data_IF_615584505742
#
_entry.id   IF_615584505742
#
_cell.length_a   1.000
_cell.length_b   1.000
_cell.length_c   1.000
_cell.angle_alpha   90.00
_cell.angle_beta   90.00
_cell.angle_gamma   90.00
#
_symmetry.space_group_name_H-M   'P 1'
#
loop_
_entity.id
_entity.type
_entity.pdbx_description
1 polymer ?
#
# COMPACT_ATOMS: atom_id res chain seq x y z
N UNK A 1 -14.27 -8.95 0.43
CA UNK A 1 -13.44 -8.43 -0.83
C UNK A 1 -13.71 -6.74 -0.94
N UNK A 2 -15.14 -6.79 -1.05
CA UNK A 2 -15.96 -5.19 -1.31
C UNK A 2 -15.43 -4.38 0.01
N UNK A 3 -15.73 -4.43 1.27
CA UNK A 3 -15.17 -3.81 2.41
C UNK A 3 -14.09 -3.39 1.93
N UNK A 4 -13.10 -4.26 1.59
CA UNK A 4 -11.49 -3.52 1.74
C UNK A 4 -11.14 -2.97 0.80
N UNK A 5 -12.27 -2.93 -0.87
CA UNK A 5 -12.10 -2.15 -1.81
C UNK A 5 -12.60 -0.96 -1.70
N UNK A 6 -13.81 -0.47 -0.98
CA UNK A 6 -14.25 0.30 0.09
C UNK A 6 -13.46 1.63 0.80
N UNK A 7 -12.84 0.40 1.99
CA UNK A 7 -11.73 1.06 2.74
C UNK A 7 -10.31 1.61 2.03
N UNK A 8 -10.17 1.01 1.05
CA UNK A 8 -8.81 1.75 0.75
C UNK A 8 -8.39 1.68 -0.26
N UNK A 9 -9.48 1.22 -1.56
CA UNK A 9 -9.15 2.01 -3.54
C UNK A 9 -10.21 3.32 -3.11
N UNK A 10 -11.70 3.06 -2.64
CA UNK A 10 -12.67 3.85 -3.14
C UNK A 10 -11.97 5.49 -2.37
N UNK A 11 -11.83 4.94 -1.09
CA UNK A 11 -11.24 5.66 0.31
C UNK A 11 -10.33 6.80 -0.82
N UNK A 12 -9.14 6.37 -1.66
CA UNK A 12 -8.31 7.27 -1.57
C UNK A 12 -8.54 8.47 -3.07
N UNK A 13 -9.65 7.61 -3.69
CA UNK A 13 -10.53 8.62 -5.08
C UNK A 13 -11.36 9.70 -4.04
N UNK A 14 -12.54 9.11 -3.27
CA UNK A 14 -13.28 10.13 -2.93
C UNK A 14 -12.29 11.17 -1.88
N UNK A 15 -11.73 10.65 -1.24
CA UNK A 15 -10.55 11.81 -0.49
C UNK A 15 -9.43 12.18 -1.21
N UNK A 16 -9.43 12.42 -2.22
CA UNK A 16 -7.85 12.33 -2.90
C UNK A 16 -7.55 13.86 -2.38
N UNK A 17 -6.21 13.94 -2.17
CA UNK A 17 -5.74 15.36 -1.71
C UNK A 17 -5.95 15.53 -0.34
N UNK A 18 -6.54 14.91 0.26
CA UNK A 18 -6.86 15.02 1.74
C UNK A 18 -6.39 13.92 2.90
N UNK A 19 -5.98 14.13 3.62
CA UNK A 19 -5.66 13.10 5.17
C UNK A 19 -6.35 11.89 5.30
N UNK A 20 -7.49 12.33 4.88
CA UNK A 20 -8.90 11.65 5.11
C UNK A 20 -8.48 10.00 3.89
N UNK A 21 -7.81 10.27 3.30
CA UNK A 21 -7.51 9.12 2.01
C UNK A 21 -7.03 8.02 2.47
N UNK A 22 -6.17 8.14 3.67
CA UNK A 22 -5.36 6.98 4.69
C UNK A 22 -6.07 6.57 5.78
N UNK A 23 -6.78 7.17 6.13
CA UNK A 23 -7.59 7.25 7.61
C UNK A 23 -7.87 5.87 7.94
N UNK A 24 -8.18 5.10 6.98
CA UNK A 24 -8.97 3.23 6.59
C UNK A 24 -7.67 2.33 6.67
N UNK A 25 -6.67 3.16 6.27
CA UNK A 25 -5.46 2.18 5.93
C UNK A 25 -5.40 0.74 6.81
N UNK A 26 -5.32 1.31 8.00
CA UNK A 26 -5.20 0.46 9.18
C UNK A 26 -6.25 -0.77 9.32
N UNK A 27 -7.62 0.13 9.11
CA UNK A 27 -8.36 -0.96 9.31
C UNK A 27 -8.72 -1.94 7.84
N UNK A 28 -8.53 -1.48 6.91
CA UNK A 28 -8.33 -2.17 5.28
C UNK A 28 -7.26 -2.86 5.73
N UNK A 29 -6.10 -2.98 6.28
CA UNK A 29 -5.00 -3.82 6.68
C UNK A 29 -5.26 -5.20 7.41
N UNK A 30 -6.20 -4.62 8.35
CA UNK A 30 -6.90 -6.17 9.66
C UNK A 30 -7.65 -6.61 8.38
N UNK A 31 -8.48 -6.45 7.89
CA UNK A 31 -9.86 -7.34 7.10
C UNK A 31 -8.57 -8.00 6.24
N UNK A 32 -7.40 -7.33 5.48
CA UNK A 32 -7.05 -8.44 4.64
C UNK A 32 -6.05 -9.19 5.21
N UNK A 33 -5.76 -8.83 6.39
CA UNK A 33 -4.97 -10.03 7.12
C UNK A 33 -5.74 -11.13 7.64
N UNK A 34 -6.91 -11.00 7.77
CA UNK A 34 -7.88 -12.25 8.21
C UNK A 34 -8.73 -12.25 6.97
N UNK A 35 -8.58 -12.15 5.62
CA UNK A 35 -9.01 -12.63 4.27
C UNK A 35 -8.39 -13.70 3.84
N UNK A 36 -6.74 -13.50 3.81
CA UNK A 36 -6.07 -14.33 3.98
C UNK A 36 -5.64 -15.89 4.36
N UNK A 37 -6.26 -15.58 5.87
CA UNK A 37 -6.66 -17.09 5.98
C UNK A 37 -7.29 -18.02 5.86
N UNK A 38 -8.60 -17.35 4.70
CA UNK A 38 -10.07 -18.08 4.75
C UNK A 38 -9.15 -18.83 3.54
N UNK A 39 -10.34 -20.39 3.87
CA UNK A 39 -9.81 -21.34 2.68
C UNK A 39 -10.68 -20.76 1.74
N UNK A 40 -11.65 -19.46 1.35
CA UNK A 40 -12.14 -19.35 0.06
C UNK A 40 -11.21 -18.25 -0.11
N UNK A 41 -9.60 -17.61 -0.01
CA UNK A 41 -8.66 -16.81 -0.39
C UNK A 41 -8.03 -17.91 -1.33
N UNK A 42 -7.79 -19.09 -1.38
CA UNK A 42 -6.69 -19.54 -2.35
C UNK A 42 -7.64 -19.96 -3.65
N UNK A 43 -9.06 -20.14 -3.41
CA UNK A 43 -9.92 -20.25 -4.49
C UNK A 43 -9.95 -18.57 -5.57
N UNK A 44 -9.56 -18.04 -5.19
CA UNK A 44 -10.29 -16.93 -5.97
C UNK A 44 -9.39 -16.37 -7.10
N UNK A 45 -9.93 -15.18 -8.04
CA UNK A 45 -9.12 -15.23 -9.08
C UNK A 45 -7.84 -14.16 -8.92
N UNK A 46 -6.73 -14.59 -9.53
CA UNK A 46 -5.56 -13.46 -9.75
C UNK A 46 -5.68 -11.90 -9.37
N UNK A 47 -6.89 -11.52 -9.75
CA UNK A 47 -7.05 -9.91 -9.98
C UNK A 47 -7.51 -9.37 -8.24
N UNK A 48 -8.87 -10.31 -7.99
CA UNK A 48 -9.36 -10.51 -6.98
C UNK A 48 -8.23 -10.52 -5.62
N UNK A 49 -7.67 -11.80 -5.28
CA UNK A 49 -6.07 -11.81 -4.35
C UNK A 49 -5.43 -10.53 -4.36
N UNK A 50 -5.19 -9.96 -5.95
CA UNK A 50 -4.46 -8.81 -5.86
C UNK A 50 -4.98 -7.85 -5.42
N UNK A 51 -6.55 -7.39 -5.03
CA UNK A 51 -6.98 -6.19 -4.48
C UNK A 51 -7.00 -6.57 -2.78
N UNK A 52 -7.36 -8.12 -2.43
CA UNK A 52 -7.06 -8.31 -1.03
C UNK A 52 -5.66 -8.45 -0.36
N UNK A 53 -5.03 -8.55 -0.97
CA UNK A 53 -3.38 -7.66 -0.31
C UNK A 53 -2.94 -6.42 -0.64
N UNK A 54 -3.34 -5.23 -1.56
CA UNK A 54 -3.40 -4.57 -1.61
C UNK A 54 -2.65 -3.11 -0.59
N UNK A 55 -3.79 -3.65 0.85
CA UNK A 55 -3.36 -2.79 1.74
C UNK A 55 -2.26 -3.12 2.57
N UNK A 56 -1.69 -4.36 2.23
CA UNK A 56 0.00 -4.64 3.03
C UNK A 56 0.65 -3.58 2.11
N UNK A 57 0.57 -3.36 1.29
CA UNK A 57 1.75 -2.29 0.39
C UNK A 57 1.25 -0.90 0.72
N UNK A 58 0.09 -0.77 1.57
CA UNK A 58 -0.12 1.05 2.25
C UNK A 58 0.55 1.16 3.40
N UNK A 59 0.83 0.10 4.29
CA UNK A 59 1.06 0.29 5.19
C UNK A 59 2.63 0.50 5.70
N UNK A 60 3.23 1.62 6.44
CA UNK A 60 3.88 1.99 6.84
C UNK A 60 4.38 1.21 8.09
N UNK A 61 4.40 0.30 7.80
CA UNK A 61 5.65 -0.57 8.49
C UNK A 61 6.45 -1.89 8.08
N UNK A 62 7.66 -1.91 8.08
CA UNK A 62 8.51 -3.08 7.59
C UNK A 62 8.14 -4.46 7.83
N UNK A 63 7.67 -4.79 9.24
CA UNK A 63 6.96 -6.05 9.44
C UNK A 63 6.00 -6.30 8.42
N UNK A 64 4.99 -5.45 8.45
CA UNK A 64 4.26 -5.86 7.36
C UNK A 64 4.24 -5.94 5.98
N UNK A 65 5.38 -5.33 5.62
CA UNK A 65 6.25 -5.55 3.77
C UNK A 65 6.85 -6.74 4.01
N UNK A 66 7.69 -7.66 4.87
CA UNK A 66 8.07 -8.36 5.28
C UNK A 66 7.38 -9.83 4.81
N UNK A 67 5.95 -9.60 5.22
CA UNK A 67 4.92 -10.85 5.26
C UNK A 67 4.65 -10.04 3.71
N UNK A 68 4.27 -8.88 3.65
CA UNK A 68 3.83 -8.68 1.92
C UNK A 68 4.49 -9.77 0.90
N UNK A 69 5.92 -9.36 0.81
CA UNK A 69 6.60 -10.04 -0.45
C UNK A 69 6.27 -11.03 -0.60
N UNK A 70 6.14 -11.87 0.39
CA UNK A 70 5.74 -13.83 -0.16
C UNK A 70 4.31 -13.51 -0.66
N UNK A 71 3.79 -13.13 -0.19
CA UNK A 71 1.89 -12.88 -0.62
C UNK A 71 1.86 -11.96 -2.05
N UNK A 72 2.72 -11.29 -2.33
CA UNK A 72 2.93 -10.34 -3.72
C UNK A 72 3.99 -11.70 -5.25
N UNK A 73 4.80 -12.31 -4.28
CA UNK A 73 5.26 -13.25 -5.10
C UNK A 73 4.30 -14.60 -5.64
N UNK A 74 3.36 -14.84 -4.26
CA UNK A 74 2.66 -16.11 -4.74
C UNK A 74 1.73 -15.73 -5.98
N UNK A 75 1.13 -14.40 -5.76
CA UNK A 75 0.47 -13.69 -7.15
C UNK A 75 0.38 -14.09 -8.25
N UNK A 76 1.97 -13.92 -8.58
CA UNK A 76 2.52 -14.48 -9.79
C UNK A 76 2.72 -13.19 -10.83
N UNK A 77 2.28 -12.49 -10.24
CA UNK A 77 2.68 -10.44 -11.35
C UNK A 77 3.34 -9.69 -11.06
N UNK A 78 4.42 -10.13 -11.52
CA UNK A 78 5.88 -9.45 -11.68
C UNK A 78 5.97 -7.43 -11.62
N UNK A 79 4.88 -7.47 -12.37
CA UNK A 79 4.54 -5.65 -12.06
C UNK A 79 4.25 -5.47 -10.98
N UNK A 80 3.47 -6.09 -9.94
CA UNK A 80 2.65 -6.04 -9.03
C UNK A 80 4.15 -6.35 -8.09
N UNK A 81 4.33 -7.24 -8.04
CA UNK A 81 5.85 -7.30 -7.14
C UNK A 81 6.59 -6.40 -7.56
N UNK A 82 7.36 -5.78 -8.03
CA UNK A 82 8.18 -4.95 -8.66
C UNK A 82 7.43 -3.70 -7.56
N UNK A 83 6.57 -3.28 -7.61
CA UNK A 83 5.56 -2.24 -6.65
C UNK A 83 6.15 -2.47 -5.49
N UNK A 84 5.91 -4.13 -4.87
CA UNK A 84 5.27 -4.09 -3.70
C UNK A 84 7.38 -3.95 -2.80
N UNK A 85 8.30 -4.22 -3.83
CA UNK A 85 9.54 -4.19 -3.41
C UNK A 85 9.86 -2.67 -3.20
N UNK A 86 9.41 -1.88 -4.16
CA UNK A 86 9.71 -0.67 -4.36
C UNK A 86 8.96 -0.01 -2.81
N UNK A 87 7.92 -0.14 -2.51
CA UNK A 87 7.47 0.68 -1.22
C UNK A 87 8.21 -0.13 0.08
N UNK A 88 8.29 -1.15 -0.57
CA UNK A 88 9.81 -2.21 1.05
C UNK A 88 10.57 -1.26 0.91
N UNK A 89 11.34 -0.74 0.13
CA UNK A 89 12.73 -0.16 0.45
C UNK A 89 12.30 1.24 0.86
N UNK A 90 11.29 1.81 -0.06
CA UNK A 90 11.00 3.38 0.88
C UNK A 90 10.73 2.93 2.57
N UNK A 91 10.11 1.96 2.84
CA UNK A 91 9.36 2.02 4.01
C UNK A 91 10.78 1.38 4.98
N UNK A 92 11.99 0.68 4.84
CA UNK A 92 12.85 -0.04 5.03
C UNK A 92 13.86 1.61 5.34
N UNK A 93 14.03 2.49 4.32
CA UNK A 93 14.74 3.59 4.42
C UNK A 93 13.89 4.29 5.42
N UNK A 94 12.77 4.85 5.14
CA UNK A 94 12.18 6.72 6.28
C UNK A 94 11.43 5.97 7.05
N UNK A 95 11.34 4.42 6.99
CA UNK A 95 9.39 3.98 8.34
C UNK A 95 8.77 4.66 7.77
N UNK A 96 8.32 5.17 6.62
CA UNK A 96 7.16 6.05 6.07
C UNK A 96 7.01 6.53 4.84
N UNK A 97 6.15 6.85 4.77
CA UNK A 97 6.25 7.76 2.60
C UNK A 97 6.17 8.96 2.77
N UNK A 98 7.09 9.32 2.05
CA UNK A 98 7.72 10.57 2.58
C UNK A 98 6.76 11.77 1.59
N UNK A 99 5.95 11.07 0.67
CA UNK A 99 5.18 11.39 -0.17
C UNK A 99 3.39 11.93 0.63
N UNK A 100 3.44 11.63 1.71
CA UNK A 100 2.40 11.84 2.97
C UNK A 100 2.83 12.71 3.79
N UNK A 101 4.28 13.11 3.83
CA UNK A 101 4.38 14.30 4.66
C UNK A 101 4.02 15.73 4.85
N UNK A 102 3.44 15.71 3.68
CA UNK A 102 2.91 16.91 4.03
C UNK A 102 1.54 17.32 4.09
N UNK A 103 0.73 16.03 3.37
CA UNK A 103 -0.65 16.25 3.59
C UNK A 103 -1.23 15.50 5.16
N UNK A 104 0.00 14.91 5.83
CA UNK A 104 -0.55 13.96 6.82
C UNK A 104 0.19 15.23 8.19
N UNK A 105 0.70 16.82 7.50
CA UNK A 105 0.95 17.47 8.66
C UNK A 105 2.59 17.16 8.92
N UNK A 106 3.11 16.22 8.28
CA UNK A 106 4.62 16.03 9.27
C UNK A 106 5.83 16.75 8.65
N UNK A 107 6.67 17.19 9.06
CA UNK A 107 7.99 17.22 8.67
C UNK A 107 8.87 16.74 8.39
N UNK A 108 9.25 16.74 6.77
CA UNK A 108 9.99 16.09 6.14
C UNK A 108 11.72 16.26 6.69
N UNK A 109 12.18 15.26 6.50
CA UNK A 109 14.06 15.26 6.66
C UNK A 109 14.50 15.74 5.15
N UNK A 110 15.79 16.43 5.35
CA UNK A 110 16.40 16.24 4.21
C UNK A 110 16.60 15.37 3.12
N UNK A 111 17.05 14.10 3.58
CA UNK A 111 16.54 13.08 3.04
C UNK A 111 15.87 12.48 2.32
N UNK A 112 14.43 13.04 3.25
CA UNK A 112 13.46 12.66 2.46
C UNK A 112 12.92 13.75 1.11
N UNK A 113 13.40 15.02 1.12
CA UNK A 113 13.10 16.01 0.25
C UNK A 113 14.13 15.75 -0.74
N UNK A 114 15.31 15.41 -0.79
CA UNK A 114 15.91 14.44 -1.75
C UNK A 114 15.67 13.68 -2.24
N UNK A 115 14.94 12.53 -2.25
CA UNK A 115 14.00 11.61 -2.64
C UNK A 115 12.95 12.04 -3.19
N UNK A 116 11.97 12.80 -2.82
CA UNK A 116 11.07 13.57 -3.47
C UNK A 116 10.98 14.06 -4.71
N UNK A 117 12.52 14.99 -5.48
CA UNK A 117 13.08 15.63 -6.32
C UNK A 117 12.88 14.76 -6.79
N UNK A 118 13.72 13.64 -6.88
CA UNK A 118 13.88 12.28 -7.77
C UNK A 118 13.15 11.39 -7.96
N UNK A 119 12.27 11.64 -7.44
CA UNK A 119 10.54 10.23 -7.06
C UNK A 119 9.76 10.92 -7.78
N UNK A 120 9.90 11.24 -9.39
CA UNK A 120 8.92 11.61 -9.96
C UNK A 120 7.63 10.51 -10.64
N UNK A 121 8.19 9.43 -10.42
CA UNK A 121 7.31 8.11 -10.69
C UNK A 121 6.83 6.85 -9.76
N UNK A 122 7.38 7.36 -8.66
CA UNK A 122 6.57 6.31 -7.27
C UNK A 122 5.75 6.99 -6.56
N UNK A 123 5.23 8.20 -6.27
CA UNK A 123 4.25 8.53 -5.84
C UNK A 123 2.78 8.04 -5.74
N UNK A 124 2.47 7.30 -5.13
CA UNK A 124 1.29 6.67 -4.14
C UNK A 124 0.05 7.60 -4.74
N UNK A 125 0.28 8.22 -6.18
CA UNK A 125 -1.27 9.12 -6.61
C UNK A 125 -1.72 8.49 -7.96
N UNK A 126 -0.84 7.35 -8.47
CA UNK A 126 -1.56 6.42 -9.71
C UNK A 126 -1.97 5.22 -9.43
N UNK A 127 -2.18 4.64 -8.17
CA UNK A 127 -2.72 3.42 -8.00
C UNK A 127 -4.37 3.49 -8.30
N UNK A 128 -4.95 4.08 -9.14
CA UNK A 128 -6.61 4.21 -9.23
C UNK A 128 -6.37 4.59 -10.51
N UNK A 129 -6.42 3.99 -11.86
CA UNK A 129 -6.55 3.98 -13.25
C UNK A 129 -6.75 2.66 -13.59
#
# INVERSE_FOLDING_TARGET
LAEIIVLDQFSRNVWRDTPRAFSQDGMALVLAQEAIKLPAYAALPTMEKKFIIMPFMHSESTRIHEKAVPLFTELGDAYTLEFEIGHKNQIDRFGRYPSRNKILGRQSTEEELAFLKTSTGWIDTKTAG
#
